data_IF_514121379897
#
_entry.id   IF_514121379897
#
_cell.length_a   1.000
_cell.length_b   1.000
_cell.length_c   1.000
_cell.angle_alpha   90.00
_cell.angle_beta   90.00
_cell.angle_gamma   90.00
#
_symmetry.space_group_name_H-M   'P 1'
#
loop_
_entity.id
_entity.type
_entity.pdbx_description
1 polymer ?
#
# COMPACT_ATOMS: atom_id res chain seq x y z
N UNK A 1 12.96 9.74 4.50
CA UNK A 1 14.28 9.04 4.79
C UNK A 1 15.62 10.06 4.52
N UNK A 2 15.33 10.02 3.13
CA UNK A 2 16.18 10.57 2.25
C UNK A 2 16.66 12.22 2.46
N UNK A 3 15.88 12.50 2.77
CA UNK A 3 15.91 13.95 2.82
C UNK A 3 16.61 14.08 4.62
N UNK A 4 16.17 12.99 5.48
CA UNK A 4 16.66 13.20 6.49
C UNK A 4 17.96 12.69 6.67
N UNK A 5 18.51 11.71 5.84
CA UNK A 5 19.93 11.10 6.10
C UNK A 5 20.61 12.12 5.16
N UNK A 6 20.63 12.89 4.34
CA UNK A 6 21.53 14.35 4.04
C UNK A 6 21.54 15.39 4.94
N UNK A 7 19.82 15.89 5.74
CA UNK A 7 20.06 16.62 6.61
C UNK A 7 21.34 16.26 7.90
N UNK A 8 21.14 15.03 8.45
CA UNK A 8 22.15 14.58 9.25
C UNK A 8 23.59 14.56 9.19
N UNK A 9 23.83 14.05 7.67
CA UNK A 9 25.41 13.79 6.88
C UNK A 9 25.63 14.37 6.09
N UNK A 10 24.87 15.00 5.75
CA UNK A 10 25.22 16.21 4.11
C UNK A 10 26.03 15.68 3.16
N UNK A 11 25.92 13.99 2.90
CA UNK A 11 26.28 13.63 1.89
C UNK A 11 25.33 12.18 2.01
N UNK A 12 24.79 11.28 0.94
CA UNK A 12 24.47 9.96 1.07
C UNK A 12 25.14 9.03 0.22
N UNK A 13 25.99 7.85 1.33
CA UNK A 13 26.88 7.06 0.82
C UNK A 13 26.12 5.59 0.11
N UNK A 14 27.14 5.27 -0.66
CA UNK A 14 26.13 4.05 -1.36
C UNK A 14 25.51 2.50 -0.58
N UNK A 15 26.34 2.77 0.47
CA UNK A 15 25.54 2.19 2.02
C UNK A 15 24.37 2.78 2.27
N UNK A 16 24.11 3.87 2.42
CA UNK A 16 23.28 4.85 2.47
C UNK A 16 21.83 4.25 1.98
N UNK A 17 22.36 4.65 0.67
CA UNK A 17 21.06 3.99 -0.84
C UNK A 17 20.90 3.08 -0.85
N UNK A 18 21.74 1.87 -0.62
CA UNK A 18 21.07 0.28 0.05
C UNK A 18 20.37 0.51 0.50
N UNK A 19 20.59 0.57 1.86
CA UNK A 19 19.49 0.79 3.12
C UNK A 19 18.15 1.31 2.41
N UNK A 20 18.13 2.33 1.99
CA UNK A 20 16.66 3.66 1.99
C UNK A 20 15.98 2.48 0.85
N UNK A 21 17.20 2.03 -0.34
CA UNK A 21 16.13 1.21 -1.05
C UNK A 21 15.35 -0.22 -0.92
N UNK A 22 16.30 -0.63 0.09
CA UNK A 22 15.68 -2.21 0.72
C UNK A 22 15.12 -2.13 1.81
N UNK A 23 14.96 -0.61 2.73
CA UNK A 23 13.61 -0.41 3.70
C UNK A 23 12.54 -0.44 2.36
N UNK A 24 12.32 0.36 1.21
CA UNK A 24 11.73 0.91 0.50
C UNK A 24 10.52 -0.01 -0.13
N UNK A 25 11.98 -1.72 -0.57
CA UNK A 25 11.29 -3.06 -0.82
C UNK A 25 10.46 -3.29 0.19
N UNK A 26 10.62 -3.25 1.15
CA UNK A 26 9.87 -4.07 2.59
C UNK A 26 8.84 -3.73 2.95
N UNK A 27 8.70 -2.02 2.90
CA UNK A 27 7.35 -1.48 2.68
C UNK A 27 6.48 -1.93 1.79
N UNK A 28 7.18 -1.86 0.51
CA UNK A 28 6.30 -1.95 -0.41
C UNK A 28 5.77 -3.89 -0.40
N UNK A 29 6.21 -4.74 -0.15
CA UNK A 29 5.65 -6.28 0.38
C UNK A 29 4.61 -6.30 1.50
N UNK A 30 5.22 -4.67 2.74
CA UNK A 30 3.68 -5.23 3.68
C UNK A 30 3.02 -4.34 3.17
N UNK A 31 2.63 -3.41 2.23
CA UNK A 31 1.38 -2.89 1.45
C UNK A 31 1.50 -3.48 0.83
N UNK A 32 1.25 -4.40 0.22
CA UNK A 32 0.42 -5.42 -0.46
C UNK A 32 -0.01 -6.51 0.27
N UNK A 33 0.95 -7.02 1.57
CA UNK A 33 0.08 -8.10 1.89
C UNK A 33 -1.28 -7.42 2.78
N UNK A 34 -1.06 -6.20 3.16
CA UNK A 34 -2.27 -5.43 3.64
C UNK A 34 -3.47 -5.38 2.59
N UNK A 35 -2.61 -4.97 1.57
CA UNK A 35 -3.89 -4.82 0.21
C UNK A 35 -4.59 -6.36 -0.06
N UNK A 36 -3.88 -7.47 0.08
CA UNK A 36 -4.49 -8.31 -0.34
C UNK A 36 -5.63 -8.72 0.81
N UNK A 37 -5.00 -9.05 1.87
CA UNK A 37 -5.83 -8.85 3.24
C UNK A 37 -7.19 -8.23 3.32
N UNK A 38 -7.21 -6.71 2.56
CA UNK A 38 -8.11 -5.82 2.86
C UNK A 38 -9.29 -6.34 1.75
N UNK A 39 -8.88 -6.77 0.11
CA UNK A 39 -9.66 -7.35 -0.50
C UNK A 39 -10.25 -8.50 -0.72
N UNK A 40 -9.39 -9.25 -0.07
CA UNK A 40 -9.80 -11.00 0.07
C UNK A 40 -10.50 -11.51 1.37
N UNK A 41 -10.50 -10.34 2.43
CA UNK A 41 -10.75 -10.79 3.73
C UNK A 41 -12.00 -11.96 3.83
N UNK A 42 -12.97 -11.72 3.32
CA UNK A 42 -14.31 -13.02 2.77
C UNK A 42 -14.25 -14.01 2.36
N UNK A 43 -13.06 -14.30 1.73
CA UNK A 43 -12.87 -15.30 0.96
C UNK A 43 -11.47 -16.23 1.46
N UNK A 44 -10.97 -15.52 1.74
CA UNK A 44 -9.43 -16.24 2.55
C UNK A 44 -9.68 -16.77 3.74
N UNK A 45 -9.28 -17.95 4.21
CA UNK A 45 -9.57 -19.09 5.20
C UNK A 45 -8.75 -18.35 6.28
N UNK A 46 -8.86 -18.42 7.65
CA UNK A 46 -8.46 -18.23 8.90
C UNK A 46 -6.91 -18.44 9.11
N UNK A 47 -6.09 -19.74 8.21
CA UNK A 47 -4.81 -19.66 8.01
C UNK A 47 -3.69 -18.93 7.15
N UNK A 48 -4.84 -18.78 5.89
CA UNK A 48 -4.04 -17.90 4.87
C UNK A 48 -3.70 -16.63 5.94
N UNK A 49 -5.22 -15.74 6.35
CA UNK A 49 -5.11 -14.31 6.82
C UNK A 49 -4.17 -14.49 7.87
N UNK A 50 -3.62 -15.42 8.73
CA UNK A 50 -2.43 -15.64 9.81
C UNK A 50 -1.16 -15.61 8.61
N UNK A 51 -1.22 -16.52 7.78
CA UNK A 51 0.16 -16.34 6.86
C UNK A 51 0.27 -14.98 6.24
N UNK A 52 -0.43 -14.13 5.71
CA UNK A 52 -0.41 -12.66 5.61
C UNK A 52 -0.04 -11.85 6.17
N UNK A 53 -1.00 -11.56 7.94
CA UNK A 53 -0.12 -11.09 8.58
C UNK A 53 1.28 -11.48 9.18
N UNK A 54 1.61 -12.85 9.37
CA UNK A 54 2.72 -12.98 9.70
C UNK A 54 4.07 -12.40 8.52
N UNK A 55 3.92 -12.52 7.36
CA UNK A 55 4.24 -11.91 5.85
C UNK A 55 4.10 -10.08 5.94
N UNK A 56 3.32 -9.63 6.26
CA UNK A 56 3.56 -8.43 6.72
C UNK A 56 4.07 -7.81 7.58
N UNK A 57 3.79 -7.90 9.10
CA UNK A 57 5.11 -8.17 9.97
C UNK A 57 5.97 -8.34 9.99
N UNK A 58 6.47 -9.75 9.14
CA UNK A 58 8.00 -10.03 8.91
C UNK A 58 8.74 -8.53 8.08
N UNK A 59 7.40 -8.28 7.06
CA UNK A 59 8.31 -7.15 6.33
C UNK A 59 8.54 -5.82 6.59
N UNK A 60 7.72 -5.83 7.83
CA UNK A 60 8.18 -4.48 8.79
C UNK A 60 8.88 -4.34 9.51
N UNK A 61 9.10 -5.48 10.28
CA UNK A 61 10.71 -5.94 11.23
C UNK A 61 11.75 -5.76 10.30
N UNK A 62 11.36 -5.88 8.56
CA UNK A 62 12.96 -6.19 8.01
C UNK A 62 13.41 -4.58 7.47
N UNK A 63 11.97 -3.72 7.41
CA UNK A 63 12.37 -2.42 6.96
C UNK A 63 12.88 -1.47 8.60
N UNK A 64 12.47 -1.95 9.76
CA UNK A 64 12.64 -1.39 10.81
C UNK A 64 14.28 -1.17 11.07
N UNK A 65 14.38 -2.59 10.87
CA UNK A 65 16.00 -3.38 10.80
C UNK A 65 16.95 -2.53 10.29
N UNK A 66 16.44 -2.20 8.74
CA UNK A 66 17.26 -0.97 7.51
C UNK A 66 17.03 0.34 8.49
N UNK A 67 15.87 1.00 8.54
CA UNK A 67 16.26 2.21 9.20
C UNK A 67 16.92 2.36 10.28
N UNK A 68 16.89 2.02 11.43
CA UNK A 68 17.60 1.65 12.39
C UNK A 68 19.52 1.44 12.13
N UNK A 69 20.21 0.66 11.37
CA UNK A 69 20.88 0.42 10.40
C UNK A 69 21.33 1.79 9.60
N UNK A 70 20.32 2.69 9.28
CA UNK A 70 20.92 4.14 9.01
C UNK A 70 21.07 5.21 10.02
N UNK A 71 20.87 4.81 11.49
CA UNK A 71 21.63 5.34 12.67
C UNK A 71 21.11 7.20 12.91
N UNK A 72 20.01 7.08 12.18
CA UNK A 72 19.61 8.50 11.84
C UNK A 72 19.27 8.49 13.78
N UNK A 73 19.32 10.02 14.24
CA UNK A 73 19.11 10.47 15.64
C UNK A 73 17.93 10.34 16.08
N UNK A 74 17.42 10.27 16.86
CA UNK A 74 15.67 10.14 17.29
C UNK A 74 15.60 11.44 18.00
N UNK A 75 14.85 12.34 17.62
CA UNK A 75 14.25 13.25 18.14
C UNK A 75 14.07 12.87 19.69
N UNK A 76 14.80 13.69 20.59
CA UNK A 76 15.07 13.38 22.33
C UNK A 76 13.88 14.26 23.03
N UNK A 77 13.55 15.12 22.41
CA UNK A 77 12.79 16.04 22.81
C UNK A 77 11.28 16.46 22.34
N UNK A 78 10.69 14.89 22.04
CA UNK A 78 9.14 15.16 21.52
C UNK A 78 9.11 13.81 21.80
N UNK A 79 8.06 14.17 22.71
CA UNK A 79 6.96 12.45 23.03
C UNK A 79 6.13 12.97 21.48
N UNK A 80 6.31 11.40 20.99
CA UNK A 80 5.39 11.13 19.66
C UNK A 80 3.84 11.16 20.05
N UNK A 81 3.41 10.75 21.51
CA UNK A 81 1.99 11.08 21.69
C UNK A 81 1.59 12.67 21.86
N UNK A 82 2.12 13.70 21.89
CA UNK A 82 1.80 14.85 21.81
C UNK A 82 1.97 15.59 20.62
N UNK A 83 2.87 15.20 20.02
CA UNK A 83 2.86 15.22 18.36
C UNK A 83 1.63 15.15 17.56
N UNK A 84 1.00 13.67 18.28
CA UNK A 84 -0.15 13.08 17.43
C UNK A 84 -1.20 13.73 17.64
N UNK A 85 -1.36 14.57 18.88
CA UNK A 85 -2.55 15.35 19.73
C UNK A 85 -2.44 16.56 19.44
N UNK A 86 -1.83 17.32 18.57
CA UNK A 86 -1.05 18.59 18.44
C UNK A 86 -1.54 18.65 16.93
N UNK A 87 -1.62 17.51 16.14
CA UNK A 87 -2.16 17.74 14.70
C UNK A 87 -3.48 18.02 14.90
N UNK A 88 -4.38 18.63 14.14
CA UNK A 88 -6.00 18.52 14.22
C UNK A 88 -5.98 17.13 13.50
N UNK A 89 -6.94 16.83 13.98
CA UNK A 89 -8.04 15.45 13.77
C UNK A 89 -8.19 16.20 12.40
N UNK A 90 -8.11 15.27 11.16
CA UNK A 90 -8.55 15.89 9.85
C UNK A 90 -9.85 15.16 9.93
N UNK A 91 -10.62 16.50 9.86
CA UNK A 91 -12.25 16.15 9.90
C UNK A 91 -12.49 15.00 8.38
N UNK A 92 -13.23 14.10 8.75
CA UNK A 92 -13.41 13.31 7.75
C UNK A 92 -13.82 13.83 6.44
N UNK A 93 -13.07 14.52 5.61
CA UNK A 93 -14.12 14.69 4.51
C UNK A 93 -14.09 13.52 3.26
N UNK A 94 -15.12 12.62 4.07
CA UNK A 94 -15.28 11.58 3.53
C UNK A 94 -17.06 12.18 3.12
N UNK A 95 -16.98 12.71 2.42
CA UNK A 95 -18.40 14.11 1.44
C UNK A 95 -18.28 13.94 0.49
N UNK A 96 -16.90 14.20 -0.29
CA UNK A 96 -16.97 14.44 -1.71
C UNK A 96 -16.33 13.27 -2.53
N UNK A 97 -16.49 11.71 -2.32
CA UNK A 97 -16.44 10.96 -3.23
C UNK A 97 -18.22 10.46 -3.97
N UNK A 98 -19.14 10.68 -2.87
CA UNK A 98 -20.11 10.50 -3.05
C UNK A 98 -20.82 10.67 -4.43
N UNK A 99 -20.44 12.13 -4.87
CA UNK A 99 -21.20 12.35 -5.86
C UNK A 99 -20.44 12.51 -7.30
N UNK A 100 -19.42 11.19 -7.68
CA UNK A 100 -19.00 10.57 -8.92
C UNK A 100 -19.41 9.80 -9.57
N UNK A 101 -20.76 8.88 -9.22
CA UNK A 101 -21.26 7.55 -9.03
C UNK A 101 -22.95 8.02 -10.14
N UNK A 102 -23.06 9.42 -10.31
CA UNK A 102 -24.69 9.15 -10.91
C UNK A 102 -24.43 10.04 -12.43
N UNK A 103 -23.72 9.20 -13.33
CA UNK A 103 -23.71 9.91 -14.29
C UNK A 103 -22.66 8.78 -15.55
N UNK A 104 -23.05 7.59 -15.53
CA UNK A 104 -22.07 7.01 -16.67
C UNK A 104 -23.93 6.00 -17.46
N UNK A 105 -24.08 6.25 -18.40
CA UNK A 105 -25.38 6.11 -19.63
C UNK A 105 -24.47 4.89 -20.14
N UNK A 106 -24.99 3.72 -19.61
CA UNK A 106 -24.70 2.76 -20.31
C UNK A 106 -25.22 1.80 -21.41
N UNK A 107 -24.56 2.01 -22.83
CA UNK A 107 -25.45 1.32 -23.88
C UNK A 107 -25.53 0.16 -24.11
N UNK A 108 -26.70 -0.36 -23.95
CA UNK A 108 -27.59 -1.56 -24.20
C UNK A 108 -26.55 -2.32 -24.97
N UNK A 109 -26.58 -3.54 -24.53
CA UNK A 109 -25.71 -4.43 -25.83
C UNK A 109 -26.84 -5.06 -26.44
N UNK A 110 -26.48 -4.91 -28.00
CA UNK A 110 -26.98 -5.29 -29.06
C UNK A 110 -27.26 -7.14 -28.91
N UNK A 111 -28.81 -7.41 -28.54
CA UNK A 111 -28.98 -9.09 -28.85
C UNK A 111 -28.85 -9.69 -30.10
N UNK A 112 -28.69 -11.00 -29.62
CA UNK A 112 -28.43 -12.19 -30.35
C UNK A 112 -29.58 -12.07 -31.24
N UNK A 113 -29.73 -12.08 -32.74
CA UNK A 113 -30.70 -12.84 -33.35
C UNK A 113 -29.64 -13.62 -34.26
N UNK A 114 -30.21 -15.05 -33.85
CA UNK A 114 -30.02 -16.32 -34.45
C UNK A 114 -30.51 -16.46 -35.98
N UNK A 115 -29.73 -16.90 -36.28
CA UNK A 115 -30.60 -17.90 -37.64
C UNK A 115 -29.34 -18.78 -38.68
N UNK A 116 -29.72 -19.96 -38.60
CA UNK A 116 -29.24 -21.07 -39.42
C UNK A 116 -29.08 -20.74 -40.79
N UNK A 117 -28.11 -21.42 -41.47
CA UNK A 117 -27.76 -22.27 -42.48
C UNK A 117 -26.26 -22.94 -42.59
N UNK A 118 -26.37 -24.36 -43.37
CA UNK A 118 -25.13 -24.82 -42.92
C UNK A 118 -24.94 -24.79 -44.17
N UNK A 119 -23.19 -25.04 -44.63
CA UNK A 119 -23.12 -25.96 -45.90
C UNK A 119 -22.04 -27.09 -45.75
N UNK A 120 -21.97 -28.42 -45.73
CA UNK A 120 -21.22 -29.24 -46.54
C UNK A 120 -20.48 -28.84 -47.81
N UNK A 121 -19.44 -30.13 -48.32
CA UNK A 121 -18.80 -29.51 -49.17
C UNK A 121 -17.26 -28.93 -48.98
N UNK A 122 -16.32 -29.86 -49.36
CA UNK A 122 -16.13 -31.12 -49.82
C UNK A 122 -14.41 -31.48 -49.86
#
# INVERSE_FOLDING_TARGET
MEKEVLAHRNVICIRDAALIQSAVRHERRARLAEQWLRRKWGTLSTADKLAILREASAATDSRDKCIERLALPRPKDVDPWDELYRRPLIAADDATAASREAESDDPKPPGLTGSSDGRETA
#
